data_IF_503378724660
#
_entry.id   IF_503378724660
#
_cell.length_a   1.000
_cell.length_b   1.000
_cell.length_c   1.000
_cell.angle_alpha   90.00
_cell.angle_beta   90.00
_cell.angle_gamma   90.00
#
_symmetry.space_group_name_H-M   'P 1'
#
loop_
_entity.id
_entity.type
_entity.pdbx_description
1 polymer ?
#
# COMPACT_ATOMS: atom_id res chain seq x y z
N UNK A 1 8.67 20.40 -3.09
CA UNK A 1 8.97 19.50 -4.04
C UNK A 1 9.75 18.15 -2.76
N UNK A 2 9.52 16.88 -2.63
CA UNK A 2 10.13 16.02 -1.91
C UNK A 2 11.27 15.44 -2.42
N UNK A 3 12.61 16.02 -2.90
CA UNK A 3 13.79 15.19 -3.29
C UNK A 3 13.88 14.02 -2.61
N UNK A 4 14.19 12.84 -3.19
CA UNK A 4 14.57 12.10 -2.42
C UNK A 4 15.90 11.21 -3.00
N UNK A 5 17.09 11.21 -2.00
CA UNK A 5 18.23 10.49 -2.07
C UNK A 5 18.67 9.74 -3.51
N UNK A 6 19.52 10.10 -4.06
CA UNK A 6 19.94 9.07 -5.12
C UNK A 6 20.22 7.70 -5.29
N UNK A 7 20.00 7.22 -3.26
CA UNK A 7 20.44 5.93 -3.12
C UNK A 7 19.09 5.34 -3.14
N UNK A 8 17.60 5.72 -3.15
CA UNK A 8 16.45 5.13 -3.82
C UNK A 8 16.67 3.85 -4.71
N UNK A 9 17.80 3.51 -4.75
CA UNK A 9 17.95 3.22 -6.51
C UNK A 9 17.48 1.46 -6.25
N UNK A 10 17.51 0.72 -5.38
CA UNK A 10 16.40 -0.61 -5.35
C UNK A 10 15.87 -1.06 -3.46
N UNK A 11 15.24 -0.22 -3.52
CA UNK A 11 14.61 -0.76 -1.98
C UNK A 11 13.31 -1.72 -2.24
N UNK A 12 13.82 -3.06 -2.29
CA UNK A 12 12.33 -3.54 -2.28
C UNK A 12 11.75 -4.36 -1.21
N UNK A 13 10.66 -4.70 -0.95
CA UNK A 13 9.75 -5.44 -0.10
C UNK A 13 8.65 -4.64 -0.05
N UNK A 14 7.81 -4.68 1.25
CA UNK A 14 6.48 -4.28 1.88
C UNK A 14 7.10 -2.62 2.18
N UNK A 15 6.34 -1.18 1.25
CA UNK A 15 6.39 -0.53 1.94
C UNK A 15 4.61 0.24 2.70
N UNK A 16 5.43 1.14 4.13
CA UNK A 16 4.11 1.45 4.63
C UNK A 16 3.87 2.47 3.49
N UNK A 17 2.29 3.66 3.13
CA UNK A 17 2.13 4.12 2.43
C UNK A 17 0.93 4.63 3.49
N UNK A 18 0.96 6.22 3.43
CA UNK A 18 0.04 7.13 4.12
C UNK A 18 -0.92 7.64 2.88
N UNK A 19 -2.29 7.25 3.28
CA UNK A 19 -3.63 7.68 2.08
C UNK A 19 -4.38 8.47 2.80
N UNK A 20 -5.09 8.98 1.85
CA UNK A 20 -6.06 9.86 2.88
C UNK A 20 -7.69 9.21 3.19
N UNK A 21 -8.05 9.18 4.65
CA UNK A 21 -8.39 8.56 5.63
C UNK A 21 -9.87 8.09 4.89
N UNK A 22 -10.32 6.76 4.97
CA UNK A 22 -11.57 6.54 4.37
C UNK A 22 -11.41 6.23 2.35
N UNK A 23 -10.31 6.36 2.26
CA UNK A 23 -9.68 6.32 1.17
C UNK A 23 -9.00 4.60 0.49
N UNK A 24 -8.40 4.20 1.94
CA UNK A 24 -7.79 2.98 1.71
C UNK A 24 -8.05 2.19 0.95
N UNK A 25 -9.50 1.36 0.94
CA UNK A 25 -9.86 0.58 -0.30
C UNK A 25 -10.17 0.85 -1.76
N UNK A 26 -10.38 1.94 -1.85
CA UNK A 26 -10.30 2.42 -3.37
C UNK A 26 -9.14 2.88 -3.76
N UNK A 27 -8.04 2.98 -3.10
CA UNK A 27 -6.85 3.74 -3.88
C UNK A 27 -6.24 2.16 -3.39
N UNK A 28 -6.62 0.69 -2.87
CA UNK A 28 -6.29 -0.65 -2.99
C UNK A 28 -6.63 -0.78 -4.09
N UNK A 29 -7.05 -0.97 -4.64
CA UNK A 29 -8.37 -1.23 -5.78
C UNK A 29 -8.05 -0.56 -7.25
N UNK A 30 -7.25 0.46 -7.11
CA UNK A 30 -6.54 0.76 -8.18
C UNK A 30 -5.35 0.27 -8.05
N UNK A 31 -4.32 0.03 -7.03
CA UNK A 31 -2.91 -0.49 -7.54
C UNK A 31 -3.58 -1.68 -7.42
N UNK A 32 -4.33 -2.42 -7.49
CA UNK A 32 -4.79 -3.82 -8.03
C UNK A 32 -4.73 -3.88 -9.59
N UNK A 33 -4.96 -2.51 -10.33
CA UNK A 33 -5.27 -2.49 -11.41
C UNK A 33 -4.19 -2.27 -12.20
N UNK A 34 -3.03 -1.38 -11.30
CA UNK A 34 -1.64 -1.03 -12.02
C UNK A 34 -0.98 -2.66 -11.99
N UNK A 35 -0.89 -3.33 -11.08
CA UNK A 35 -0.32 -4.41 -10.61
C UNK A 35 -1.18 -5.67 -11.89
N UNK A 36 -2.31 -5.31 -12.51
CA UNK A 36 -2.16 -6.50 -13.42
C UNK A 36 -1.29 -5.59 -15.07
N UNK A 37 -1.57 -4.11 -14.96
CA UNK A 37 -0.68 -3.66 -16.22
C UNK A 37 0.61 -4.47 -16.82
N UNK A 38 1.08 -4.93 -17.59
CA UNK A 38 2.28 -5.31 -18.10
C UNK A 38 3.48 -4.55 -17.68
N UNK A 39 3.42 -3.37 -18.00
CA UNK A 39 4.18 -2.33 -17.56
C UNK A 39 4.99 -2.47 -16.39
N UNK A 40 3.82 -2.62 -15.31
CA UNK A 40 4.10 -2.26 -13.88
C UNK A 40 3.81 -3.38 -12.94
N UNK A 41 3.51 -4.43 -13.37
CA UNK A 41 3.20 -6.05 -13.12
C UNK A 41 5.24 -6.64 -12.10
N UNK A 42 5.78 -5.78 -13.15
CA UNK A 42 7.45 -6.46 -12.65
C UNK A 42 8.01 -5.83 -11.56
N UNK A 43 7.15 -4.55 -11.03
CA UNK A 43 7.49 -3.63 -9.96
C UNK A 43 7.01 -3.31 -8.89
N UNK A 44 5.28 -3.83 -9.14
CA UNK A 44 4.32 -3.82 -8.23
C UNK A 44 3.72 -5.17 -7.89
N UNK A 45 4.00 -5.80 -6.62
CA UNK A 45 3.58 -7.31 -7.27
C UNK A 45 2.07 -7.43 -5.75
N UNK A 46 1.86 -6.67 -4.93
CA UNK A 46 0.90 -6.85 -4.04
C UNK A 46 0.20 -5.83 -3.41
N UNK A 47 -0.65 -5.65 -2.82
CA UNK A 47 -1.35 -4.18 -2.03
C UNK A 47 -2.46 -4.75 -0.99
N UNK A 48 -1.81 -4.70 0.44
CA UNK A 48 -2.40 -5.01 1.57
C UNK A 48 -3.51 -3.88 2.03
N UNK A 49 -3.73 -4.19 2.67
CA UNK A 49 -5.00 -3.29 3.78
C UNK A 49 -5.18 -4.31 5.06
N UNK A 50 -4.98 -3.73 5.94
CA UNK A 50 -5.44 -4.74 7.62
C UNK A 50 -6.98 -4.37 7.54
N UNK A 51 -7.47 -5.28 7.33
CA UNK A 51 -9.02 -5.43 7.00
C UNK A 51 -9.76 -6.54 7.69
N UNK A 52 -10.66 -6.12 8.99
CA UNK A 52 -11.58 -7.04 9.50
C UNK A 52 -12.55 -7.08 9.28
N UNK A 53 -13.75 -8.82 8.85
CA UNK A 53 -15.21 -8.89 8.36
C UNK A 53 -15.33 -8.27 9.75
N UNK A 54 -16.61 -7.78 9.90
CA UNK A 54 -17.38 -7.26 10.53
C UNK A 54 -19.24 -7.25 9.78
N UNK A 55 -19.49 -7.43 10.43
CA UNK A 55 -21.77 -7.98 10.07
C UNK A 55 -22.14 -6.22 10.86
N UNK A 56 -22.70 -5.59 10.07
CA UNK A 56 -23.97 -4.81 10.31
C UNK A 56 -24.94 -4.75 10.29
N UNK A 57 -25.92 -4.21 11.30
CA UNK A 57 -26.90 -4.38 12.13
C UNK A 57 -28.28 -4.96 11.27
N UNK A 58 -27.93 -4.79 9.70
CA UNK A 58 -28.91 -5.71 8.44
C UNK A 58 -28.12 -7.33 7.91
N UNK A 59 -27.39 -7.87 9.21
CA UNK A 59 -26.97 -8.90 8.59
C UNK A 59 -25.84 -9.29 7.14
N UNK A 60 -25.51 -7.91 7.05
CA UNK A 60 -24.16 -7.60 5.68
C UNK A 60 -23.23 -7.75 6.51
N UNK A 61 -22.22 -8.44 5.90
CA UNK A 61 -20.68 -8.35 5.52
C UNK A 61 -19.99 -7.24 5.27
N UNK A 62 -19.51 -6.77 5.61
CA UNK A 62 -18.41 -5.48 5.55
C UNK A 62 -17.21 -5.51 6.06
N UNK A 63 -16.17 -5.21 5.25
CA UNK A 63 -14.68 -4.98 5.76
C UNK A 63 -14.34 -3.54 6.21
N UNK A 64 -13.96 -3.85 7.48
CA UNK A 64 -13.48 -2.55 8.37
C UNK A 64 -11.81 -2.34 8.10
N UNK A 65 -11.72 -1.16 7.82
CA UNK A 65 -10.03 -1.08 8.03
C UNK A 65 -9.80 -0.84 9.60
N UNK A 66 -8.72 -1.57 9.97
CA UNK A 66 -8.45 -2.10 11.05
C UNK A 66 -7.58 -0.36 11.32
N UNK A 67 -6.24 -0.16 10.24
CA UNK A 67 -5.43 0.55 10.49
C UNK A 67 -5.70 1.95 9.41
N UNK A 68 -6.12 2.82 9.70
CA UNK A 68 -6.54 4.24 9.40
C UNK A 68 -5.83 4.73 8.31
N UNK A 69 -5.50 5.26 7.53
CA UNK A 69 -4.71 6.01 6.35
C UNK A 69 -3.80 5.59 5.94
N UNK A 70 -3.40 4.22 6.21
CA UNK A 70 -2.05 3.31 5.86
C UNK A 70 -2.53 2.10 5.13
N UNK A 71 -2.06 1.84 4.00
CA UNK A 71 -1.80 0.69 3.25
C UNK A 71 -0.31 0.17 2.88
N UNK A 72 -0.36 -1.07 2.59
CA UNK A 72 0.86 -1.72 2.55
C UNK A 72 0.60 -2.12 1.14
N UNK A 73 2.11 -1.67 0.35
CA UNK A 73 2.40 -1.96 -1.16
C UNK A 73 4.10 -2.63 -1.12
N UNK A 74 4.17 -4.09 -1.75
CA UNK A 74 5.06 -4.79 -2.07
C UNK A 74 5.60 -4.51 -3.36
N UNK A 75 6.42 -3.73 -3.68
CA UNK A 75 7.03 -3.28 -4.79
C UNK A 75 8.46 -2.80 -4.76
N UNK A 76 9.58 -2.46 -6.17
CA UNK A 76 10.42 -2.26 -6.05
C UNK A 76 10.22 -0.50 -6.48
N UNK A 77 10.66 0.39 -5.22
CA UNK A 77 10.74 1.69 -5.04
C UNK A 77 11.56 2.77 -6.24
N UNK A 78 11.15 3.07 -7.00
CA UNK A 78 12.01 3.62 -8.43
C UNK A 78 11.12 4.73 -8.41
N UNK A 79 11.41 5.86 -9.18
CA UNK A 79 11.32 7.16 -9.11
C UNK A 79 9.88 7.02 -10.43
N UNK A 80 9.52 6.19 -11.04
CA UNK A 80 8.65 5.88 -12.04
C UNK A 80 7.58 5.40 -11.52
N UNK A 81 7.80 3.99 -10.54
CA UNK A 81 6.84 3.09 -9.84
C UNK A 81 6.01 4.28 -8.82
N UNK A 82 7.16 5.44 -8.21
CA UNK A 82 6.36 6.36 -7.33
C UNK A 82 5.73 7.18 -7.86
N UNK A 83 5.80 7.55 -9.34
CA UNK A 83 4.46 8.53 -10.12
C UNK A 83 3.76 7.88 -10.55
N UNK A 84 3.71 6.76 -10.65
CA UNK A 84 2.67 5.47 -11.04
C UNK A 84 1.45 5.46 -9.74
N UNK A 85 1.96 5.24 -8.49
CA UNK A 85 1.35 4.77 -7.20
C UNK A 85 1.06 6.31 -7.12
N UNK A 86 1.23 7.58 -7.29
CA UNK A 86 0.61 8.68 -6.81
C UNK A 86 -0.94 9.05 -7.73
N UNK A 87 -1.83 8.15 -7.34
CA UNK A 87 -3.49 8.17 -7.68
C UNK A 87 -4.10 8.78 -6.63
N UNK A 88 -5.34 9.31 -7.04
CA UNK A 88 -6.17 9.98 -6.21
C UNK A 88 -6.09 9.05 -4.86
N UNK A 89 -6.05 9.76 -3.70
CA UNK A 89 -6.29 9.75 -2.26
C UNK A 89 -4.88 9.19 -1.82
N UNK A 90 -3.90 8.79 -2.56
CA UNK A 90 -2.42 8.10 -2.35
C UNK A 90 -1.56 9.74 -1.57
N UNK A 91 -0.73 9.82 -0.90
CA UNK A 91 0.09 11.01 -0.08
C UNK A 91 1.58 10.47 -0.18
N UNK A 92 1.95 9.38 0.71
CA UNK A 92 3.45 9.49 0.99
C UNK A 92 3.77 7.80 0.91
N UNK A 93 4.92 7.20 0.49
CA UNK A 93 5.34 5.99 1.05
C UNK A 93 6.11 6.43 2.44
N UNK A 94 6.62 5.96 3.76
CA UNK A 94 7.40 5.62 4.66
C UNK A 94 8.16 4.90 5.27
N UNK A 95 9.31 6.12 5.84
CA UNK A 95 8.84 7.72 5.93
C UNK A 95 9.62 8.75 4.80
N UNK A 96 8.47 9.75 5.09
CA UNK A 96 8.45 10.36 3.91
C UNK A 96 9.79 10.72 2.92
N UNK A 97 10.84 10.76 3.98
CA UNK A 97 12.44 11.36 3.08
C UNK A 97 12.86 10.46 2.35
N UNK A 98 12.68 9.21 3.78
CA UNK A 98 13.89 7.92 3.09
C UNK A 98 12.81 6.81 3.18
N UNK A 99 11.55 6.45 2.26
CA UNK A 99 10.86 5.39 2.43
C UNK A 99 12.20 4.11 2.87
N UNK A 100 11.77 3.36 3.71
CA UNK A 100 12.18 2.15 3.49
C UNK A 100 11.08 0.87 3.64
N UNK A 101 11.43 -0.54 3.28
CA UNK A 101 10.68 -1.64 3.49
C UNK A 101 10.49 -1.90 4.90
N UNK A 102 9.44 -2.27 4.83
CA UNK A 102 8.66 -2.60 6.34
C UNK A 102 9.24 -3.49 6.79
N UNK A 103 9.92 -4.25 8.34
CA UNK A 103 10.41 -5.02 8.17
C UNK A 103 9.61 -6.54 8.38
N UNK A 104 10.26 -7.74 7.90
CA UNK A 104 9.39 -9.11 7.72
C UNK A 104 8.46 -8.98 8.76
N UNK A 105 8.69 -9.31 10.18
CA UNK A 105 8.12 -9.67 11.47
C UNK A 105 7.10 -9.01 11.46
N UNK A 106 7.49 -7.16 11.34
CA UNK A 106 6.11 -6.73 11.62
C UNK A 106 4.80 -6.82 10.33
N UNK A 107 5.48 -7.21 9.16
CA UNK A 107 4.10 -7.54 8.04
C UNK A 107 3.87 -9.14 8.44
N UNK A 108 4.69 -9.83 8.95
CA UNK A 108 4.14 -11.17 9.39
C UNK A 108 2.64 -11.11 10.31
N UNK A 109 3.47 -10.34 11.41
CA UNK A 109 2.32 -9.46 12.74
C UNK A 109 0.79 -9.22 11.68
N UNK A 110 1.29 -8.09 10.80
CA UNK A 110 -0.32 -8.18 9.90
C UNK A 110 -0.84 -8.91 8.90
N UNK A 111 -0.44 -10.06 8.36
CA UNK A 111 -0.78 -10.24 7.60
C UNK A 111 -1.78 -11.51 8.32
N UNK A 112 -1.94 -11.54 9.95
CA UNK A 112 -3.12 -12.06 10.06
C UNK A 112 -4.35 -11.51 10.33
N UNK A 113 -4.42 -10.04 9.20
CA UNK A 113 -5.48 -9.26 9.07
C UNK A 113 -5.72 -8.97 7.45
N UNK A 114 -4.67 -10.46 7.22
CA UNK A 114 -5.13 -10.38 5.60
C UNK A 114 -6.53 -11.38 5.13
N UNK A 115 -7.40 -10.90 4.55
CA UNK A 115 -8.58 -11.75 4.40
C UNK A 115 -8.45 -12.04 2.97
N UNK A 116 -7.90 -13.38 2.49
CA UNK A 116 -7.50 -14.14 0.91
C UNK A 116 -9.02 -15.10 0.87
#
# INVERSE_FOLDING_TARGET
>A
MTEWSEDLKYKTGWFACKVTSGHEMKVANELKKLIQHPKWSQYIFDVFVPTEKTVDKKGKEKLKVLIKENIYIKMVLTQDVYSAIKIEGFRTPLPPKDPSPVPEEQMQGLFRFRND
#
